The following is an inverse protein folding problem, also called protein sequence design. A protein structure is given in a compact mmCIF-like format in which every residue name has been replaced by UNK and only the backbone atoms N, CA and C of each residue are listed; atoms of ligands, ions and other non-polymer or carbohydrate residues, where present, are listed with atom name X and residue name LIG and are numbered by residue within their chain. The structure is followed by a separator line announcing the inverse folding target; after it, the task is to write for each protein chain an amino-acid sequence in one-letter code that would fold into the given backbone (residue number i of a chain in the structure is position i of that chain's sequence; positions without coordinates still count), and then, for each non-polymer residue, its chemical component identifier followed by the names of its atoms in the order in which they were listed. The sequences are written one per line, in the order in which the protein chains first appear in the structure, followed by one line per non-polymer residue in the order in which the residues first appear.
data_IF_504710586175
#
_entry.id   IF_504710586175
#
_cell.length_a   1.000
_cell.length_b   1.000
_cell.length_c   1.000
_cell.angle_alpha   90.00
_cell.angle_beta   90.00
_cell.angle_gamma   90.00
#
_symmetry.space_group_name_H-M   'P 1'
#
loop_
_entity.id
_entity.type
_entity.pdbx_description
1 polymer ?
#
# COMPACT_ATOMS: atom_id res chain seq x y z
N UNK A 1 9.88 17.74 15.27
CA UNK A 1 8.71 17.11 15.81
C UNK A 1 8.16 15.80 14.84
N UNK A 2 8.64 14.57 15.68
CA UNK A 2 8.65 13.52 15.15
C UNK A 2 7.27 12.49 15.11
N UNK A 3 6.65 11.89 13.74
CA UNK A 3 5.15 11.90 13.79
C UNK A 3 5.19 10.38 14.44
N UNK A 4 4.95 10.24 15.90
CA UNK A 4 4.80 9.10 16.15
C UNK A 4 3.69 8.97 16.77
N UNK A 5 2.87 8.33 15.26
CA UNK A 5 1.13 8.23 15.21
C UNK A 5 0.96 7.79 13.86
N UNK A 6 1.09 6.53 13.60
CA UNK A 6 0.45 5.86 12.74
C UNK A 6 1.03 6.50 11.52
N UNK A 7 2.50 5.84 11.08
CA UNK A 7 2.87 5.39 10.13
C UNK A 7 2.22 4.61 8.93
N UNK A 8 2.03 4.90 8.01
CA UNK A 8 1.88 4.21 6.81
C UNK A 8 3.24 2.96 6.42
N UNK A 9 3.19 1.75 6.61
CA UNK A 9 4.13 0.89 6.74
C UNK A 9 5.36 1.48 6.53
N UNK A 10 5.26 2.12 5.01
CA UNK A 10 6.41 2.07 4.18
C UNK A 10 6.95 3.80 4.86
N UNK A 11 6.97 4.57 5.53
CA UNK A 11 7.25 5.97 6.15
C UNK A 11 7.39 5.87 7.33
N UNK A 12 6.88 4.98 8.41
CA UNK A 12 7.26 4.65 9.94
C UNK A 12 8.70 4.67 10.12
N UNK A 13 9.44 5.93 11.00
CA UNK A 13 10.55 6.66 10.96
C UNK A 13 11.26 7.18 10.70
N UNK A 14 10.74 7.69 9.03
CA UNK A 14 11.22 8.64 8.11
C UNK A 14 10.91 10.40 8.80
N UNK A 15 11.44 10.97 8.29
CA UNK A 15 11.88 12.30 8.82
C UNK A 15 11.31 13.32 7.91
N UNK A 16 10.90 14.54 8.33
CA UNK A 16 9.95 15.46 7.63
C UNK A 16 10.52 15.65 5.57
N UNK A 17 12.06 15.90 5.95
CA UNK A 17 12.50 16.14 5.05
C UNK A 17 12.80 14.85 3.90
N UNK A 18 12.89 13.66 4.39
CA UNK A 18 12.63 12.53 3.88
C UNK A 18 11.05 11.91 2.99
N UNK A 19 10.18 12.44 3.62
CA UNK A 19 9.02 12.25 3.34
C UNK A 19 9.06 13.54 2.40
N UNK A 20 9.51 15.16 2.15
CA UNK A 20 9.18 15.84 1.30
C UNK A 20 10.50 15.49 0.11
N UNK A 21 11.51 14.87 -0.12
CA UNK A 21 12.21 14.20 -0.88
C UNK A 21 11.62 12.61 -1.42
N UNK A 22 10.33 12.46 -1.21
CA UNK A 22 10.30 11.07 -1.43
C UNK A 22 9.81 10.91 -2.68
N UNK A 23 10.75 9.92 -3.50
CA UNK A 23 10.58 9.61 -5.17
C UNK A 23 10.15 8.12 -5.27
N UNK A 24 10.55 7.90 -7.11
CA UNK A 24 10.02 6.83 -7.51
C UNK A 24 11.68 5.80 -7.25
N UNK A 25 12.91 6.70 -6.53
CA UNK A 25 13.61 5.84 -6.39
C UNK A 25 13.01 4.38 -4.80
N UNK A 26 12.51 5.65 -4.13
CA UNK A 26 12.45 5.18 -2.74
C UNK A 26 11.08 3.53 -2.85
N UNK A 27 10.28 4.04 -4.11
CA UNK A 27 9.48 2.82 -3.79
C UNK A 27 10.03 1.52 -4.96
N UNK A 28 10.77 1.87 -5.66
CA UNK A 28 12.08 1.12 -5.93
C UNK A 28 12.39 0.31 -5.35
N UNK A 29 12.79 0.78 -4.50
CA UNK A 29 13.93 0.15 -3.12
C UNK A 29 12.82 -0.49 -2.39
N UNK A 30 11.68 -0.22 -2.27
CA UNK A 30 10.98 -0.73 -1.30
C UNK A 30 10.54 -2.46 -2.02
N UNK A 31 9.81 -2.08 -3.46
CA UNK A 31 10.10 -3.36 -4.26
C UNK A 31 10.97 -4.49 -4.21
N UNK A 32 12.17 -4.06 -4.41
CA UNK A 32 13.35 -4.87 -4.11
C UNK A 32 13.37 -5.22 -2.86
N UNK A 33 13.33 -4.43 -2.13
CA UNK A 33 14.03 -4.77 -0.60
C UNK A 33 12.61 -6.65 -0.50
N UNK A 34 11.78 -6.54 -0.38
CA UNK A 34 10.58 -7.38 -0.41
C UNK A 34 10.80 -8.69 -0.83
N UNK A 35 10.93 -8.28 -2.28
CA UNK A 35 11.68 -9.54 -3.29
C UNK A 35 12.93 -9.82 -3.44
N UNK A 36 13.73 -10.15 -2.47
CA UNK A 36 14.86 -10.40 -2.67
C UNK A 36 15.37 -11.71 -3.43
N UNK A 37 16.05 -11.78 -4.19
CA UNK A 37 16.36 -13.10 -5.37
C UNK A 37 16.87 -14.09 -4.48
N UNK A 38 17.61 -13.91 -2.86
CA UNK A 38 17.89 -14.20 -2.31
C UNK A 38 17.01 -15.30 -1.80
N UNK A 39 15.92 -14.88 -1.23
CA UNK A 39 14.56 -15.49 -1.14
C UNK A 39 13.53 -16.43 -2.08
N UNK A 40 13.78 -15.43 -3.40
CA UNK A 40 12.21 -15.65 -4.40
C UNK A 40 13.46 -16.66 -5.97
N UNK A 41 14.29 -16.37 -5.85
CA UNK A 41 15.15 -17.06 -7.20
C UNK A 41 15.55 -15.96 -8.42
N UNK A 42 16.16 -16.47 -9.07
CA UNK A 42 16.72 -15.41 -10.15
C UNK A 42 15.81 -14.93 -11.08
N UNK A 43 14.90 -15.82 -11.27
CA UNK A 43 13.40 -15.60 -11.73
C UNK A 43 12.49 -14.79 -11.48
N UNK A 44 12.67 -13.79 -10.60
CA UNK A 44 11.66 -12.50 -9.69
C UNK A 44 12.22 -11.21 -10.19
N UNK A 45 13.60 -11.24 -10.77
CA UNK A 45 13.91 -10.26 -11.00
C UNK A 45 13.06 -9.49 -12.21
N UNK A 46 12.24 -10.62 -12.88
CA UNK A 46 11.99 -10.03 -14.35
C UNK A 46 10.55 -9.55 -13.90
N UNK A 47 9.55 -10.23 -12.56
CA UNK A 47 9.03 -10.14 -12.02
C UNK A 47 8.90 -8.94 -11.36
N UNK A 48 9.90 -8.40 -10.65
CA UNK A 48 10.28 -7.02 -9.81
C UNK A 48 10.30 -5.73 -10.67
N UNK A 49 10.78 -5.94 -12.33
CA UNK A 49 10.92 -4.88 -13.21
C UNK A 49 9.20 -5.00 -13.68
N UNK A 50 8.10 -6.01 -13.71
CA UNK A 50 7.00 -6.46 -13.95
C UNK A 50 6.05 -5.06 -12.81
N UNK A 51 6.08 -5.70 -11.79
CA UNK A 51 5.82 -4.69 -10.70
C UNK A 51 6.21 -3.44 -10.92
N UNK A 52 7.38 -2.92 -10.33
CA UNK A 52 8.25 -1.43 -11.28
C UNK A 52 7.35 -0.71 -12.02
N UNK A 53 6.87 -1.49 -13.03
CA UNK A 53 6.63 -0.67 -14.68
C UNK A 53 5.04 -0.44 -14.25
N UNK A 54 4.37 -1.47 -13.38
CA UNK A 54 2.99 -1.75 -13.18
C UNK A 54 2.76 -0.17 -12.15
N UNK A 55 3.67 -0.21 -11.11
CA UNK A 55 2.79 0.60 -10.25
C UNK A 55 3.91 2.17 -10.27
N UNK A 56 4.84 2.26 -10.86
CA UNK A 56 5.65 3.51 -11.30
C UNK A 56 5.82 4.26 -12.56
N UNK A 57 5.36 3.49 -13.29
CA UNK A 57 5.23 3.77 -14.86
C UNK A 57 3.77 4.13 -15.48
N UNK A 58 2.79 3.33 -14.73
CA UNK A 58 1.19 3.04 -15.21
C UNK A 58 1.02 4.49 -14.75
N UNK A 59 0.37 5.22 -15.89
CA UNK A 59 -0.80 6.40 -14.97
C UNK A 59 0.18 7.25 -14.10
N UNK A 60 1.32 7.57 -14.28
CA UNK A 60 2.26 8.44 -13.97
C UNK A 60 1.11 10.02 -14.29
N UNK A 61 1.70 11.35 -13.51
CA UNK A 61 1.22 12.11 -13.56
C UNK A 61 2.26 13.43 -14.28
N UNK A 62 2.10 13.99 -14.76
CA UNK A 62 3.32 14.61 -15.45
C UNK A 62 3.99 15.64 -14.24
N UNK A 63 2.89 15.90 -13.83
CA UNK A 63 3.38 16.63 -12.41
C UNK A 63 3.38 15.96 -10.86
N UNK A 64 3.71 14.63 -11.18
CA UNK A 64 3.81 13.56 -10.20
C UNK A 64 4.83 14.14 -8.46
N UNK A 65 4.30 14.11 -7.49
CA UNK A 65 5.10 14.78 -6.58
C UNK A 65 5.48 13.77 -5.56
N UNK A 66 6.26 14.06 -4.15
CA UNK A 66 6.32 13.01 -3.17
C UNK A 66 4.97 12.25 -2.24
N UNK A 67 4.05 13.26 -2.70
CA UNK A 67 2.65 12.43 -2.09
C UNK A 67 2.49 11.73 -2.95
N UNK A 68 2.84 11.52 -4.17
CA UNK A 68 1.93 10.48 -5.01
C UNK A 68 3.21 9.52 -4.98
N UNK A 69 4.24 9.02 -4.92
CA UNK A 69 4.94 8.32 -4.89
C UNK A 69 4.84 7.42 -3.76
N UNK A 70 4.61 8.23 -2.41
CA UNK A 70 4.00 7.71 -1.14
C UNK A 70 2.69 7.37 -1.05
N UNK A 71 1.84 7.49 -1.65
CA UNK A 71 0.47 6.88 -1.93
C UNK A 71 0.89 5.44 -2.73
N UNK A 72 1.29 5.70 -3.64
CA UNK A 72 1.91 3.71 -4.69
C UNK A 72 2.81 3.08 -3.45
N UNK A 73 3.67 3.46 -3.25
CA UNK A 73 4.11 2.56 -1.70
C UNK A 73 3.01 2.33 -0.54
N UNK A 74 2.26 3.24 -0.71
CA UNK A 74 0.77 2.50 0.43
C UNK A 74 0.43 1.42 -0.01
N UNK A 75 -0.39 1.96 -2.09
CA UNK A 75 -1.04 0.95 -2.26
C UNK A 75 -0.71 -0.48 -2.64
N UNK A 76 0.91 -0.54 -2.96
CA UNK A 76 1.71 -1.67 -3.21
C UNK A 76 1.94 -2.82 -1.64
N UNK A 77 1.97 -1.88 -0.73
CA UNK A 77 1.83 -2.87 0.65
C UNK A 77 0.62 -2.87 1.09
N UNK A 78 -0.11 -2.58 0.89
CA UNK A 78 -1.53 -2.86 1.26
C UNK A 78 -1.69 -4.36 0.28
N UNK A 79 -1.42 -4.18 -1.35
CA UNK A 79 -2.13 -5.39 -2.48
C UNK A 79 -0.82 -6.17 -1.96
N UNK A 80 0.07 -6.72 -1.40
CA UNK A 80 0.98 -7.37 -1.05
C UNK A 80 0.52 -8.09 0.45
N UNK A 81 -0.04 -7.47 1.23
CA UNK A 81 -0.25 -7.68 2.82
C UNK A 81 -1.70 -8.13 2.92
N UNK A 82 -2.36 -7.85 2.06
CA UNK A 82 -4.09 -7.82 2.37
C UNK A 82 -4.62 -7.94 0.96
N UNK A 83 -4.72 -6.85 0.05
CA UNK A 83 -5.64 -7.07 -1.38
C UNK A 83 -5.54 -8.79 -1.72
N UNK A 84 -4.56 -8.69 -2.26
CA UNK A 84 -3.81 -9.98 -3.32
C UNK A 84 -4.56 -11.56 -2.75
N UNK A 85 -4.06 -11.28 -1.07
CA UNK A 85 -4.59 -12.76 -0.46
C UNK A 85 -6.14 -12.80 0.04
N UNK A 86 -6.33 -11.64 0.13
CA UNK A 86 -8.27 -11.97 0.45
C UNK A 86 -8.90 -12.43 -1.05
N UNK A 87 -8.54 -11.95 -2.71
CA UNK A 87 -8.48 -12.26 -3.35
C UNK A 87 -8.10 -13.20 -3.97
N UNK A 88 -7.25 -14.34 -3.66
CA UNK A 88 -7.07 -15.36 -3.68
C UNK A 88 -7.90 -16.28 -2.92
N UNK A 89 -7.74 -15.88 -1.35
CA UNK A 89 -8.72 -16.82 -0.70
C UNK A 89 -10.38 -17.00 -1.23
N UNK A 90 -10.92 -15.25 -1.78
CA UNK A 90 -11.88 -15.44 -2.17
C UNK A 90 -12.23 -16.27 -3.69
N UNK A 91 -11.40 -16.53 -4.21
CA UNK A 91 -11.44 -17.30 -5.70
C UNK A 91 -11.20 -18.30 -5.08
N UNK A 92 -10.68 -18.97 -4.33
CA UNK A 92 -10.69 -20.51 -3.59
C UNK A 92 -12.23 -20.77 -3.33
N UNK A 93 -12.49 -20.08 -2.47
CA UNK A 93 -13.77 -20.48 -1.87
C UNK A 93 -15.02 -20.36 -2.90
N UNK A 94 -15.30 -19.12 -3.88
CA UNK A 94 -16.10 -19.70 -5.12
C UNK A 94 -15.82 -21.09 -5.48
N UNK A 95 -14.56 -21.05 -6.12
CA UNK A 95 -14.38 -22.03 -6.68
C UNK A 95 -14.96 -23.60 -5.92
N UNK A 96 -14.93 -23.32 -4.19
CA UNK A 96 -15.10 -24.56 -3.53
C UNK A 96 -16.86 -24.49 -3.28
N UNK A 97 -17.43 -23.59 -4.45
CA UNK A 97 -19.24 -23.73 -3.99
C UNK A 97 -19.72 -22.32 -2.74
N UNK A 98 -18.73 -21.51 -2.10
CA UNK A 98 -19.19 -21.39 -0.96
C UNK A 98 -19.35 -19.72 -1.34
N UNK A 99 -20.78 -19.51 -0.54
CA UNK A 99 -21.37 -17.92 -0.74
C UNK A 99 -20.44 -17.31 0.08
N UNK A 100 -20.11 -16.30 -0.88
CA UNK A 100 -19.52 -15.00 -0.38
C UNK A 100 -20.04 -13.89 -0.69
N UNK A 101 -19.51 -12.70 0.50
CA UNK A 101 -20.00 -11.31 0.01
C UNK A 101 -18.97 -10.72 0.39
N UNK A 102 -18.44 -9.92 -0.45
CA UNK A 102 -16.98 -8.88 -0.48
C UNK A 102 -17.94 -7.60 -0.28
N UNK A 103 -16.91 -6.85 0.89
CA UNK A 103 -17.20 -5.24 1.06
C UNK A 103 -16.12 -4.79 0.58
N UNK A 104 -15.98 -3.22 0.14
CA UNK A 104 -15.00 -2.53 0.05
C UNK A 104 -15.69 -1.19 0.75
N UNK A 105 -14.73 -1.02 1.35
CA UNK A 105 -15.09 0.41 2.40
C UNK A 105 -14.50 1.46 1.78
N UNK A 106 -14.86 2.78 1.65
CA UNK A 106 -14.40 4.10 0.95
C UNK A 106 -14.88 5.15 1.53
N UNK A 107 -15.55 5.18 3.22
CA UNK A 107 -15.95 6.15 3.96
C UNK A 107 -14.81 6.10 4.77
N UNK A 108 -14.08 7.16 5.18
CA UNK A 108 -13.44 8.25 6.31
C UNK A 108 -13.57 8.58 7.09
N UNK A 109 -13.97 8.17 8.54
CA UNK A 109 -14.93 8.86 9.16
C UNK A 109 -13.84 10.37 9.57
N UNK A 110 -15.23 11.40 10.26
CA UNK A 110 -14.30 12.78 11.02
C UNK A 110 -12.83 12.70 11.65
N UNK A 111 -13.00 11.79 12.63
CA UNK A 111 -12.17 11.71 13.81
C UNK A 111 -10.94 10.88 13.05
N UNK A 112 -10.91 10.02 12.55
CA UNK A 112 -9.97 9.45 11.62
C UNK A 112 -8.92 10.20 10.61
N UNK A 113 -9.99 10.67 10.19
CA UNK A 113 -9.83 12.35 8.91
C UNK A 113 -8.63 13.31 9.87
N UNK A 114 -9.07 13.77 11.38
CA UNK A 114 -8.37 14.85 11.84
C UNK A 114 -7.24 14.24 12.16
N UNK A 115 -6.93 12.82 12.72
CA UNK A 115 -5.82 12.16 12.94
C UNK A 115 -4.87 11.96 12.09
N UNK A 116 -5.41 12.00 10.55
CA UNK A 116 -4.78 10.88 9.70
C UNK A 116 -4.52 12.36 8.46
N UNK A 117 -3.98 13.30 8.53
CA UNK A 117 -4.27 14.49 7.31
C UNK A 117 -3.58 14.21 6.35
N UNK A 118 -2.46 13.51 6.24
CA UNK A 118 -1.36 12.58 5.08
C UNK A 118 -1.97 11.61 4.32
N UNK A 119 -2.85 10.94 5.04
CA UNK A 119 -3.17 9.72 4.75
C UNK A 119 -4.95 10.37 4.11
N UNK A 120 -4.59 10.89 2.62
CA UNK A 120 -5.93 11.13 1.66
C UNK A 120 -6.25 9.52 1.68
N UNK A 121 -6.51 8.19 2.29
CA UNK A 121 -7.39 6.96 2.20
C UNK A 121 -7.35 6.08 3.25
N UNK A 122 -8.69 5.64 3.24
CA UNK A 122 -8.82 4.77 4.52
C UNK A 122 -7.46 3.79 4.79
N UNK A 123 -7.48 4.08 6.55
CA UNK A 123 -6.56 3.20 7.06
C UNK A 123 -7.01 1.83 7.35
N UNK A 124 -6.33 0.76 7.37
CA UNK A 124 -6.73 -0.71 8.11
C UNK A 124 -7.34 -0.33 9.25
N UNK A 125 -7.02 0.38 10.14
CA UNK A 125 -7.60 0.69 12.25
C UNK A 125 -8.63 1.57 11.72
N UNK A 126 -9.03 2.03 10.81
CA UNK A 126 -10.22 3.33 10.45
C UNK A 126 -11.64 2.32 10.05
N UNK A 127 -11.06 1.04 9.25
CA UNK A 127 -12.10 0.25 9.45
C UNK A 127 -13.06 -0.99 10.35
N UNK A 128 -12.21 -0.93 11.32
CA UNK A 128 -12.07 -1.64 12.57
C UNK A 128 -13.18 -0.72 13.29
N UNK A 129 -12.58 0.34 13.75
CA UNK A 129 -13.72 1.43 14.34
C UNK A 129 -15.14 1.64 14.34
N UNK A 130 -15.11 1.47 12.84
CA UNK A 130 -16.81 1.13 12.54
C UNK A 130 -17.66 -0.08 12.49
N UNK A 131 -17.00 -1.34 12.96
CA UNK A 131 -17.67 -1.97 13.13
C UNK A 131 -17.98 -2.13 14.39
N UNK A 132 -17.49 -1.66 15.21
CA UNK A 132 -17.60 -2.08 17.02
C UNK A 132 -18.25 -0.68 17.28
N UNK A 133 -18.43 0.59 16.86
CA UNK A 133 -19.25 1.15 17.43
C UNK A 133 -18.98 2.19 18.87
#
# INVERSE_FOLDING_TARGET
MTLEGVGFIGLRGKSAEEIEKYSVENVTDSIRQYANEAKVGPEFREIQDDIINYFLFHNVPTNATSSFYIQRNAELFSDLIISQQVLYETDLKVKAGWPIYFYVWNHISAPVQATLPAAKGLSFKGGLLLFFG
#
